data_IF_238397234599
#
_entry.id   IF_238397234599
#
_cell.length_a   1.000
_cell.length_b   1.000
_cell.length_c   1.000
_cell.angle_alpha   90.00
_cell.angle_beta   90.00
_cell.angle_gamma   90.00
#
_symmetry.space_group_name_H-M   'P 1'
#
loop_
_entity.id
_entity.type
_entity.pdbx_description
1 polymer ?
#
# COMPACT_ATOMS: atom_id res chain seq x y z
N UNK A 1 11.52 -18.55 0.43
CA UNK A 1 11.58 -19.64 1.66
C UNK A 1 12.66 -18.89 2.48
N UNK A 2 14.19 -18.78 2.31
CA UNK A 2 14.98 -18.20 3.39
C UNK A 2 14.57 -16.77 3.75
N UNK A 3 13.95 -15.48 2.84
CA UNK A 3 14.07 -14.60 3.29
C UNK A 3 12.49 -14.38 3.68
N UNK A 4 11.75 -15.43 3.31
CA UNK A 4 10.67 -15.68 4.19
C UNK A 4 10.99 -16.07 6.12
N UNK A 5 11.77 -16.82 5.97
CA UNK A 5 12.27 -17.32 7.56
C UNK A 5 13.27 -16.37 8.32
N UNK A 6 13.79 -15.27 7.04
CA UNK A 6 14.43 -13.50 8.02
C UNK A 6 13.84 -13.26 8.14
N UNK A 7 12.01 -12.87 7.52
CA UNK A 7 10.85 -12.41 8.00
C UNK A 7 10.34 -12.95 9.45
N UNK A 8 10.15 -14.15 9.54
CA UNK A 8 9.73 -14.87 10.76
C UNK A 8 10.62 -14.41 11.88
N UNK A 9 11.98 -14.15 12.03
CA UNK A 9 13.18 -14.05 12.80
C UNK A 9 13.04 -12.55 13.07
N UNK A 10 12.90 -11.23 12.13
CA UNK A 10 13.08 -10.36 12.20
C UNK A 10 11.52 -9.75 13.43
N UNK A 11 10.11 -10.69 13.53
CA UNK A 11 9.51 -10.60 14.14
C UNK A 11 9.43 -11.05 15.66
N UNK A 12 10.46 -11.80 15.83
CA UNK A 12 11.11 -12.31 17.28
C UNK A 12 11.87 -11.63 18.20
N UNK A 13 12.63 -10.28 17.46
CA UNK A 13 12.98 -8.99 18.40
C UNK A 13 14.49 -9.84 19.14
N UNK A 14 14.70 -11.01 18.34
CA UNK A 14 15.97 -11.64 18.97
C UNK A 14 17.25 -11.55 18.11
N UNK A 15 18.23 -10.49 18.89
CA UNK A 15 19.59 -10.24 17.81
C UNK A 15 20.45 -11.00 16.86
N UNK A 16 20.35 -12.12 18.38
CA UNK A 16 20.97 -13.14 17.90
C UNK A 16 20.63 -14.00 16.82
N UNK A 17 19.82 -14.56 16.64
CA UNK A 17 19.02 -14.84 15.43
C UNK A 17 18.64 -14.33 14.35
N UNK A 18 18.29 -13.42 14.34
CA UNK A 18 18.43 -12.20 13.26
C UNK A 18 19.37 -12.00 12.84
N UNK A 19 20.49 -11.42 13.67
CA UNK A 19 22.12 -11.74 13.20
C UNK A 19 22.55 -12.87 12.02
N UNK A 20 22.59 -13.93 13.18
CA UNK A 20 22.55 -15.39 12.28
C UNK A 20 21.87 -15.77 10.97
N UNK A 21 20.47 -15.13 10.77
CA UNK A 21 19.61 -15.87 9.50
C UNK A 21 20.27 -14.82 8.30
N UNK A 22 20.55 -13.02 8.60
CA UNK A 22 21.03 -12.66 7.94
C UNK A 22 22.34 -13.33 7.56
N UNK A 23 23.23 -13.41 8.46
CA UNK A 23 24.90 -13.76 8.21
C UNK A 23 24.78 -14.98 6.93
N UNK A 24 23.37 -16.18 7.03
CA UNK A 24 23.33 -17.62 6.28
C UNK A 24 22.28 -17.02 5.00
N UNK A 25 21.63 -15.81 5.03
CA UNK A 25 21.41 -15.54 3.69
C UNK A 25 22.05 -14.28 2.81
N UNK A 26 23.61 -13.89 3.41
CA UNK A 26 24.00 -13.68 2.34
C UNK A 26 25.33 -14.54 1.87
N UNK A 27 24.96 -15.57 2.48
CA UNK A 27 26.16 -16.86 1.95
C UNK A 27 26.21 -16.99 0.41
N UNK A 28 24.61 -16.94 0.28
CA UNK A 28 23.52 -17.49 -1.17
C UNK A 28 23.99 -16.25 -2.18
N UNK A 29 24.20 -16.50 -3.12
CA UNK A 29 24.14 -15.63 -4.30
C UNK A 29 22.67 -14.83 -4.10
N UNK A 30 23.05 -13.55 -4.45
CA UNK A 30 22.06 -12.34 -4.64
C UNK A 30 21.28 -12.87 -6.08
N UNK A 31 19.81 -12.93 -5.83
CA UNK A 31 19.11 -12.97 -7.09
C UNK A 31 18.76 -11.93 -7.68
N UNK A 32 18.88 -11.41 -9.04
CA UNK A 32 18.34 -10.24 -9.83
C UNK A 32 17.37 -10.05 -9.16
N UNK A 33 16.10 -10.16 -8.19
CA UNK A 33 14.86 -9.82 -7.98
C UNK A 33 14.71 -9.42 -6.30
N UNK A 34 16.08 -9.24 -5.58
CA UNK A 34 16.29 -9.47 -4.53
C UNK A 34 15.80 -8.23 -3.74
N UNK A 35 15.48 -6.77 -4.61
CA UNK A 35 14.89 -6.23 -3.77
C UNK A 35 13.59 -5.81 -3.52
N UNK A 36 12.71 -6.81 -4.65
CA UNK A 36 11.21 -7.07 -5.03
C UNK A 36 11.14 -8.17 -4.06
N UNK A 37 12.33 -8.88 -3.48
CA UNK A 37 11.93 -9.92 -2.85
C UNK A 37 11.92 -9.97 -1.16
N UNK A 38 12.41 -8.76 -0.85
CA UNK A 38 12.72 -8.12 0.38
C UNK A 38 11.26 -6.90 0.71
N UNK A 39 10.62 -6.90 -0.03
CA UNK A 39 9.73 -5.98 -0.59
C UNK A 39 8.81 -7.02 -0.23
N UNK A 40 8.88 -8.05 -0.66
CA UNK A 40 7.43 -9.03 -0.81
C UNK A 40 7.03 -9.55 0.66
N UNK A 41 7.71 -9.32 1.29
CA UNK A 41 7.92 -9.95 2.71
C UNK A 41 8.15 -9.00 3.86
N UNK A 42 8.17 -7.65 3.04
CA UNK A 42 7.38 -6.52 4.18
C UNK A 42 8.98 -6.07 4.92
N UNK A 43 10.11 -6.61 4.66
CA UNK A 43 11.60 -6.37 5.54
C UNK A 43 12.13 -5.63 5.98
N UNK A 44 11.97 -4.62 5.27
CA UNK A 44 11.84 -2.66 5.78
C UNK A 44 11.25 -2.30 6.40
N UNK A 45 9.81 -2.55 6.80
CA UNK A 45 9.30 -2.05 7.93
C UNK A 45 9.80 -3.71 9.14
N UNK A 46 9.91 -4.45 8.97
CA UNK A 46 10.43 -5.48 9.79
C UNK A 46 10.94 -5.22 10.61
N UNK A 47 12.40 -4.47 10.21
CA UNK A 47 13.79 -4.15 10.50
C UNK A 47 13.41 -2.86 10.96
N UNK A 48 12.84 -2.04 10.22
CA UNK A 48 12.54 -0.64 11.54
C UNK A 48 11.18 -0.96 12.75
N UNK A 49 10.45 -1.88 13.01
CA UNK A 49 9.79 -1.88 13.41
C UNK A 49 10.58 -2.83 14.82
N UNK A 50 10.91 -3.68 14.52
CA UNK A 50 11.54 -5.04 15.61
C UNK A 50 13.61 -4.80 15.63
N UNK A 51 14.33 -4.31 15.08
CA UNK A 51 15.79 -4.90 14.45
C UNK A 51 16.72 -3.58 14.60
N UNK A 52 16.06 -2.05 15.03
CA UNK A 52 16.69 -1.02 14.73
C UNK A 52 18.33 -0.77 15.32
N UNK A 53 18.32 -1.89 16.26
CA UNK A 53 19.30 -1.70 17.36
C UNK A 53 19.86 -3.09 16.56
N UNK A 54 19.88 -3.88 15.73
CA UNK A 54 21.09 -4.65 15.02
C UNK A 54 21.18 -4.01 13.77
N UNK A 55 22.74 -3.85 13.82
CA UNK A 55 24.23 -3.09 13.14
C UNK A 55 23.48 -4.42 11.70
N UNK A 56 23.00 -5.16 11.45
CA UNK A 56 23.73 -6.11 10.46
C UNK A 56 21.98 -5.91 9.92
N UNK A 57 20.52 -6.26 10.16
CA UNK A 57 19.85 -5.90 9.51
C UNK A 57 19.48 -4.21 9.08
N UNK A 58 20.19 -3.04 10.03
CA UNK A 58 20.04 -1.62 9.81
C UNK A 58 21.37 -1.33 8.18
N UNK A 59 22.64 -2.62 8.53
CA UNK A 59 23.06 -2.16 7.06
C UNK A 59 22.27 -2.89 5.65
N UNK A 60 21.50 -4.10 6.08
CA UNK A 60 21.13 -4.40 4.77
C UNK A 60 19.85 -3.55 4.64
N UNK A 61 19.43 -3.13 5.38
CA UNK A 61 18.24 -2.00 5.49
C UNK A 61 18.77 -0.81 4.32
N UNK A 62 19.96 0.07 4.84
CA UNK A 62 20.36 1.10 3.73
C UNK A 62 21.02 0.13 2.34
N UNK A 63 21.62 -0.85 2.56
CA UNK A 63 21.69 -1.57 0.84
C UNK A 63 20.50 -1.59 0.13
N UNK A 64 19.53 -2.04 0.63
CA UNK A 64 17.81 -2.26 -0.19
C UNK A 64 17.69 -0.79 -0.58
N UNK A 65 17.95 -0.08 0.41
CA UNK A 65 16.91 1.71 0.30
C UNK A 65 17.76 2.25 -0.76
N UNK A 66 19.34 1.84 -0.78
CA UNK A 66 19.87 2.56 -1.97
C UNK A 66 19.78 1.70 -3.60
N UNK A 67 19.05 0.59 -3.12
CA UNK A 67 19.05 0.14 -4.58
C UNK A 67 17.22 0.50 -4.86
N UNK A 68 17.00 0.37 -3.94
CA UNK A 68 15.33 1.07 -4.43
C UNK A 68 15.20 2.18 -4.88
N UNK A 69 15.56 3.13 -4.60
CA UNK A 69 16.09 4.54 -5.26
C UNK A 69 16.35 4.23 -6.39
N UNK A 70 17.31 3.68 -6.41
CA UNK A 70 17.83 3.76 -8.63
C UNK A 70 17.07 2.86 -9.45
N UNK A 71 16.16 2.11 -8.39
CA UNK A 71 15.30 0.86 -9.62
C UNK A 71 14.11 2.22 -9.30
N UNK A 72 13.28 2.73 -8.28
CA UNK A 72 12.14 3.54 -8.57
C UNK A 72 12.88 5.01 -9.44
N UNK A 73 14.10 5.58 -9.49
CA UNK A 73 14.16 6.32 -10.62
C UNK A 73 14.47 6.26 -12.00
N UNK A 74 14.17 4.82 -12.11
CA UNK A 74 14.31 4.72 -13.82
C UNK A 74 13.03 3.74 -13.93
N UNK A 75 11.90 3.45 -13.20
CA UNK A 75 10.75 3.25 -13.77
C UNK A 75 9.85 4.22 -13.61
N UNK A 76 10.29 5.93 -12.82
CA UNK A 76 9.43 7.16 -12.80
C UNK A 76 9.15 7.31 -14.30
N UNK A 77 10.04 7.74 -15.05
CA UNK A 77 9.51 8.23 -16.51
C UNK A 77 8.65 7.15 -17.25
N UNK A 78 8.28 5.76 -16.98
CA UNK A 78 7.39 4.75 -17.42
C UNK A 78 6.27 4.46 -16.94
N UNK A 79 6.51 4.99 -15.46
CA UNK A 79 4.89 5.31 -14.64
C UNK A 79 4.09 6.07 -15.25
N UNK A 80 4.81 7.17 -14.87
CA UNK A 80 4.32 8.27 -15.15
C UNK A 80 3.59 8.60 -16.45
N UNK A 81 4.25 7.90 -17.80
CA UNK A 81 3.97 7.87 -19.52
C UNK A 81 2.82 7.18 -18.99
N UNK A 82 2.85 6.24 -18.68
CA UNK A 82 1.31 5.00 -18.57
C UNK A 82 0.38 5.77 -17.85
N UNK A 83 0.92 6.35 -16.56
CA UNK A 83 -0.12 7.41 -16.20
C UNK A 83 -0.62 8.43 -16.85
N UNK A 84 -0.27 9.02 -17.73
CA UNK A 84 -0.39 9.97 -19.00
C UNK A 84 -1.56 9.43 -19.99
N UNK A 85 -1.29 8.74 -20.70
CA UNK A 85 -1.58 7.88 -21.12
C UNK A 85 -2.92 7.24 -21.04
N UNK A 86 -3.16 6.40 -19.72
CA UNK A 86 -4.12 6.28 -18.97
C UNK A 86 -5.11 7.52 -18.79
N UNK A 87 -4.93 8.28 -18.28
CA UNK A 87 -6.03 9.21 -17.72
C UNK A 87 -6.31 10.23 -19.48
N UNK A 88 -5.50 10.45 -19.91
CA UNK A 88 -6.09 11.45 -21.95
C UNK A 88 -7.16 9.59 -22.23
N UNK A 89 -6.75 8.38 -22.11
CA UNK A 89 -7.85 7.63 -22.59
C UNK A 89 -9.39 7.45 -22.11
N UNK A 90 -8.92 7.84 -20.50
CA UNK A 90 -10.68 7.47 -19.83
C UNK A 90 -11.11 8.72 -19.93
N UNK A 91 -10.63 9.91 -20.35
CA UNK A 91 -10.95 10.95 -19.85
C UNK A 91 -12.02 11.83 -21.63
N UNK A 92 -11.41 11.12 -22.24
CA UNK A 92 -11.30 11.63 -23.67
C UNK A 92 -12.61 12.11 -24.31
N UNK A 93 -12.90 13.64 -24.01
CA UNK A 93 -14.56 14.55 -23.80
C UNK A 93 -15.57 14.42 -22.31
N UNK A 94 -14.97 13.86 -21.47
CA UNK A 94 -15.70 14.06 -20.43
C UNK A 94 -15.14 14.52 -19.27
N UNK A 95 -15.88 15.04 -18.53
CA UNK A 95 -14.94 15.97 -17.17
C UNK A 95 -14.75 15.12 -16.02
N UNK A 96 -13.47 16.25 -15.97
CA UNK A 96 -12.17 15.67 -15.04
C UNK A 96 -13.45 15.27 -13.75
N UNK A 97 -12.87 14.02 -13.31
CA UNK A 97 -13.38 13.62 -12.31
C UNK A 97 -12.41 14.27 -10.43
N UNK A 98 -12.81 14.60 -10.06
CA UNK A 98 -12.54 15.12 -8.40
C UNK A 98 -11.27 14.59 -7.75
N UNK A 99 -10.89 13.14 -7.54
CA UNK A 99 -9.95 12.97 -7.74
C UNK A 99 -8.45 12.53 -8.51
N UNK A 100 -8.70 12.70 -9.36
CA UNK A 100 -7.96 12.86 -10.18
C UNK A 100 -7.42 14.74 -10.60
N UNK A 101 -8.22 15.83 -10.44
CA UNK A 101 -7.91 17.19 -10.05
C UNK A 101 -7.20 16.90 -8.84
N UNK A 102 -7.79 16.33 -7.65
CA UNK A 102 -6.89 16.85 -6.59
C UNK A 102 -5.20 15.67 -6.86
N UNK A 103 -5.18 14.76 -7.26
CA UNK A 103 -3.84 14.10 -8.02
C UNK A 103 -2.98 15.08 -8.58
N UNK A 104 -3.53 15.84 -9.28
CA UNK A 104 -2.94 16.38 -10.41
C UNK A 104 -2.00 17.87 -9.46
N UNK A 105 -3.42 17.95 -8.33
CA UNK A 105 -2.77 19.02 -7.82
C UNK A 105 -2.09 19.08 -6.75
N UNK A 106 -1.52 18.21 -6.11
CA UNK A 106 -0.85 17.32 -4.79
C UNK A 106 0.29 17.32 -6.47
N UNK A 107 0.34 16.48 -7.16
CA UNK A 107 1.75 16.23 -8.09
C UNK A 107 2.46 17.62 -8.16
N UNK A 108 1.76 18.88 -8.69
CA UNK A 108 2.23 20.20 -8.00
C UNK A 108 3.15 20.88 -7.43
N UNK A 109 2.63 20.15 -6.05
CA UNK A 109 3.47 20.38 -5.18
C UNK A 109 4.61 18.87 -4.59
N UNK A 110 4.62 18.28 -5.31
CA UNK A 110 6.18 17.37 -5.26
C UNK A 110 7.29 17.71 -5.70
N UNK A 111 8.73 17.62 -4.78
CA UNK A 111 9.62 17.81 -5.18
C UNK A 111 10.34 17.06 -6.71
N UNK A 112 9.49 16.48 -6.74
CA UNK A 112 9.76 15.37 -8.39
C UNK A 112 9.59 16.11 -9.31
N UNK A 113 10.57 16.68 -10.32
CA UNK A 113 10.16 17.41 -11.41
C UNK A 113 9.38 16.78 -11.90
N UNK A 114 9.50 15.71 -12.66
CA UNK A 114 8.73 14.61 -13.56
C UNK A 114 7.58 14.65 -13.20
N UNK A 115 6.81 14.40 -12.06
CA UNK A 115 5.26 14.62 -11.57
C UNK A 115 4.72 16.27 -11.63
N UNK A 116 5.64 16.85 -11.33
CA UNK A 116 5.64 18.15 -11.51
C UNK A 116 4.88 18.74 -13.30
N UNK A 117 5.94 18.26 -13.86
CA UNK A 117 5.61 17.95 -15.21
C UNK A 117 4.84 17.28 -16.08
N UNK A 118 4.50 16.04 -15.78
CA UNK A 118 3.30 15.19 -16.29
C UNK A 118 2.16 16.06 -15.85
N UNK A 119 1.86 16.57 -14.69
CA UNK A 119 0.71 17.13 -14.11
C UNK A 119 0.24 17.90 -14.78
N UNK A 120 1.26 19.69 -15.21
CA UNK A 120 1.26 20.75 -15.79
C UNK A 120 0.78 20.66 -17.66
N UNK A 121 1.24 18.91 -18.21
CA UNK A 121 0.91 18.65 -19.35
C UNK A 121 -0.27 18.19 -19.46
N UNK A 122 -0.86 17.61 -18.30
CA UNK A 122 -2.25 16.81 -18.40
C UNK A 122 -3.04 18.03 -18.21
N UNK A 123 -2.76 18.93 -17.10
CA UNK A 123 -3.92 20.58 -17.20
C UNK A 123 -3.82 21.30 -18.58
N UNK A 124 -2.91 20.81 -19.04
CA UNK A 124 -3.00 21.73 -20.46
C UNK A 124 -3.97 20.86 -21.81
N UNK A 125 -3.41 19.53 -21.85
CA UNK A 125 -3.78 18.51 -22.55
C UNK A 125 -5.43 18.28 -22.98
N UNK A 126 -5.51 18.65 -21.64
CA UNK A 126 -7.58 17.94 -20.47
C UNK A 126 -8.14 19.09 -21.14
N UNK A 127 -9.50 18.88 -22.13
CA UNK A 127 -10.34 19.76 -21.97
C UNK A 127 -10.71 19.93 -20.80
N UNK A 128 -10.83 21.06 -20.25
CA UNK A 128 -11.25 22.10 -19.01
C UNK A 128 -11.78 23.03 -18.84
N UNK A 129 -12.72 23.10 -17.67
CA UNK A 129 -13.73 24.49 -17.84
C UNK A 129 -12.44 25.83 -16.58
N UNK A 130 -12.90 26.82 -16.75
CA UNK A 130 -12.22 27.96 -16.06
C UNK A 130 -11.97 27.65 -14.76
N UNK A 131 -13.09 27.04 -14.03
CA UNK A 131 -13.25 26.91 -12.59
C UNK A 131 -12.21 25.55 -11.68
N UNK A 132 -11.87 25.00 -12.60
CA UNK A 132 -11.13 23.75 -12.60
C UNK A 132 -9.64 24.62 -12.44
N UNK A 133 -9.52 25.50 -13.18
CA UNK A 133 -7.67 26.06 -13.09
C UNK A 133 -7.75 27.49 -12.24
N UNK A 134 -8.59 28.24 -11.85
CA UNK A 134 -8.87 29.52 -11.34
C UNK A 134 -7.56 29.25 -10.15
N UNK A 135 -8.07 27.66 -9.42
CA UNK A 135 -7.16 27.79 -7.91
C UNK A 135 -5.78 27.57 -8.17
N UNK A 136 -5.32 27.42 -9.31
CA UNK A 136 -4.29 26.92 -9.49
C UNK A 136 -3.25 28.27 -10.27
N UNK A 137 -3.80 28.97 -10.36
CA UNK A 137 -3.16 30.70 -10.67
C UNK A 137 -2.20 30.95 -9.84
N UNK A 138 -2.51 31.28 -8.35
CA UNK A 138 -1.15 31.43 -7.46
C UNK A 138 -0.05 30.69 -7.61
N UNK A 139 -0.61 29.34 -7.49
CA UNK A 139 0.53 28.26 -7.74
C UNK A 139 1.37 28.22 -8.83
N UNK A 140 0.59 28.39 -9.87
CA UNK A 140 1.67 28.55 -11.57
C UNK A 140 2.39 29.60 -12.03
N UNK A 141 1.88 30.72 -11.17
CA UNK A 141 2.88 32.06 -10.81
C UNK A 141 4.14 31.90 -10.17
N UNK A 142 4.30 30.94 -9.66
CA UNK A 142 5.41 30.95 -8.86
C UNK A 142 6.14 29.68 -9.37
N UNK A 143 5.79 29.14 -9.92
CA UNK A 143 6.37 27.91 -10.64
C UNK A 143 6.59 28.15 -12.55
N UNK A 144 6.31 29.39 -13.12
CA UNK A 144 6.40 29.65 -14.57
C UNK A 144 7.75 29.66 -14.81
N UNK A 145 8.32 30.23 -13.91
CA UNK A 145 10.27 30.17 -14.12
C UNK A 145 10.99 29.25 -14.38
N UNK A 146 10.22 28.23 -13.44
CA UNK A 146 10.89 26.65 -13.37
C UNK A 146 10.93 26.06 -14.81
N UNK A 147 9.43 25.99 -15.18
CA UNK A 147 8.67 25.51 -15.90
C UNK A 147 7.93 25.95 -16.71
N UNK A 148 8.43 25.54 -18.19
CA UNK A 148 7.60 26.30 -19.30
C UNK A 148 6.25 26.28 -19.67
N UNK A 149 5.71 24.41 -19.14
CA UNK A 149 4.43 23.77 -19.42
C UNK A 149 4.05 24.89 -18.39
N UNK A 150 4.11 25.94 -17.41
CA UNK A 150 3.13 26.22 -16.45
C UNK A 150 3.13 27.57 -16.80
N UNK A 151 3.74 28.22 -18.34
CA UNK A 151 3.49 30.06 -18.24
C UNK A 151 2.54 29.00 -20.04
N UNK A 152 2.48 28.18 -20.40
CA UNK A 152 1.14 27.79 -21.48
C UNK A 152 0.21 27.49 -20.70
N UNK A 153 -0.07 27.08 -19.62
CA UNK A 153 -1.02 26.99 -19.38
C UNK A 153 -1.84 28.21 -18.29
N UNK A 154 -0.64 29.10 -17.82
CA UNK A 154 -1.23 30.58 -17.62
C UNK A 154 -1.90 31.48 -18.43
N UNK A 155 -1.16 31.38 -19.76
CA UNK A 155 -1.62 31.66 -20.92
C UNK A 155 -3.41 31.42 -21.90
N UNK A 156 -3.41 29.82 -21.40
CA UNK A 156 -4.90 28.88 -21.47
C UNK A 156 -5.41 29.81 -20.36
N UNK A 157 -5.57 29.84 -19.13
CA UNK A 157 -6.35 30.85 -18.07
C UNK A 157 -6.66 32.06 -18.88
N UNK A 158 -5.44 32.98 -18.97
CA UNK A 158 -5.82 34.33 -19.40
C UNK A 158 -6.62 34.68 -20.45
N UNK A 159 -6.41 33.69 -21.59
CA UNK A 159 -7.17 33.67 -22.60
C UNK A 159 -8.72 32.77 -22.73
N UNK A 160 -9.03 31.87 -21.49
CA UNK A 160 -10.71 31.98 -20.95
C UNK A 160 -11.40 33.01 -20.58
N UNK A 161 -10.22 33.89 -19.59
CA UNK A 161 -10.69 35.12 -18.72
C UNK A 161 -11.54 35.87 -19.67
N UNK A 162 -10.25 36.25 -20.70
CA UNK A 162 -10.70 36.96 -21.67
C UNK A 162 -11.62 36.71 -22.83
N UNK A 163 -12.12 36.05 -23.17
CA UNK A 163 -13.41 34.92 -24.02
C UNK A 163 -14.56 35.62 -23.25
N UNK A 164 -14.92 35.58 -21.44
CA UNK A 164 -15.15 36.01 -20.46
C UNK A 164 -15.97 37.23 -20.45
N UNK A 165 -14.84 37.81 -20.44
CA UNK A 165 -14.92 39.60 -20.29
C UNK A 165 -15.39 40.05 -21.47
N UNK A 166 -14.81 39.29 -22.39
CA UNK A 166 -15.58 39.84 -24.27
C UNK A 166 -17.29 39.35 -24.50
N UNK A 167 -17.56 38.88 -23.96
CA UNK A 167 -18.67 38.18 -24.01
C UNK A 167 -20.00 38.97 -22.83
N UNK A 168 -19.54 39.14 -21.65
CA UNK A 168 -19.96 40.21 -20.71
C UNK A 168 -19.80 41.74 -21.36
N UNK A 169 -19.41 42.25 -22.42
CA UNK A 169 -19.49 43.36 -23.19
C UNK A 169 -20.88 43.41 -24.28
N UNK A 170 -21.45 42.32 -24.33
CA UNK A 170 -22.49 42.52 -25.47
C UNK A 170 -24.12 42.09 -25.04
N UNK A 171 -24.33 42.89 -23.92
CA UNK A 171 -25.82 43.29 -23.98
C UNK A 171 -26.26 43.82 -22.43
N UNK A 172 -25.96 45.50 -22.92
CA UNK A 172 -26.29 46.39 -22.08
C UNK A 172 -26.68 47.39 -23.38
N UNK A 173 -27.75 47.22 -23.88
CA UNK A 173 -28.85 47.97 -24.55
C UNK A 173 -29.19 49.08 -23.23
N UNK A 174 -29.03 50.10 -22.85
CA UNK A 174 -29.47 50.95 -22.55
C UNK A 174 -30.71 51.39 -22.75
N UNK A 175 -31.67 50.39 -21.39
CA UNK A 175 -33.11 51.24 -21.62
C UNK A 175 -33.45 52.05 -20.29
N UNK A 176 -32.99 53.12 -19.98
CA UNK A 176 -33.40 53.64 -18.81
C UNK A 176 -34.85 54.15 -19.76
N UNK A 177 -35.60 53.55 -18.99
CA UNK A 177 -36.86 54.21 -18.43
C UNK A 177 -37.68 53.92 -16.87
N UNK A 178 -36.87 54.93 -16.44
CA UNK A 178 -38.77 55.37 -14.77
C UNK A 178 -39.13 54.04 -14.02
N UNK A 179 -38.60 54.95 -12.57
CA UNK A 179 -39.22 55.29 -11.40
C UNK A 179 -40.07 53.92 -10.60
N UNK A 180 -40.03 53.16 -9.83
CA UNK A 180 -40.51 53.97 -8.53
C UNK A 180 -39.60 52.89 -6.98
N UNK A 181 -39.40 53.49 -5.78
CA UNK A 181 -39.07 52.79 -4.36
C UNK A 181 -40.11 51.17 -4.43
N UNK A 182 -38.86 49.91 -3.93
CA UNK A 182 -39.12 49.39 -2.76
C UNK A 182 -37.82 48.53 -2.32
N UNK A 183 -38.11 49.30 -0.87
CA UNK A 183 -37.19 48.54 -0.12
C UNK A 183 -36.90 46.91 0.38
N UNK A 184 -36.39 46.14 0.01
CA UNK A 184 -36.48 44.14 0.21
C UNK A 184 -35.73 44.64 1.64
N UNK A 185 -35.98 44.55 2.91
CA UNK A 185 -35.59 44.25 3.66
C UNK A 185 -35.25 42.59 3.35
N UNK A 186 -34.12 42.04 4.05
CA UNK A 186 -33.28 40.66 3.94
C UNK A 186 -33.30 40.34 5.77
N UNK A 187 -34.79 39.19 5.48
CA UNK A 187 -34.91 39.12 7.17
C UNK A 187 -34.34 37.56 6.52
N UNK A 188 -32.64 37.57 7.39
CA UNK A 188 -32.06 35.70 7.40
C UNK A 188 -32.83 35.30 8.65
N UNK A 189 -33.99 34.80 8.36
CA UNK A 189 -34.90 33.42 9.51
C UNK A 189 -33.44 32.11 9.41
N UNK A 190 -32.71 31.93 10.06
CA UNK A 190 -32.01 30.36 10.02
C UNK A 190 -32.98 29.71 10.82
N UNK A 191 -33.14 28.40 9.95
CA UNK A 191 -33.79 26.99 10.34
C UNK A 191 -32.59 25.84 10.29
N UNK A 192 -31.72 25.91 11.45
CA UNK A 192 -30.89 24.26 11.51
C UNK A 192 -31.90 23.85 12.41
N UNK A 193 -31.53 22.22 11.19
CA UNK A 193 -32.35 21.42 11.77
C UNK A 193 -32.51 20.06 10.46
N UNK A 194 -31.25 19.43 10.40
CA UNK A 194 -30.97 18.37 9.61
C UNK A 194 -30.47 17.46 10.70
N UNK A 195 -31.45 16.50 11.43
CA UNK A 195 -31.42 15.29 11.87
C UNK A 195 -30.20 14.42 11.07
N UNK A 196 -30.29 13.63 12.00
CA UNK A 196 -29.29 12.29 12.08
C UNK A 196 -30.58 10.96 11.07
N UNK A 197 -29.72 10.49 9.64
CA UNK A 197 -29.72 9.25 9.47
C UNK A 197 -28.56 8.33 8.56
N UNK A 198 -28.65 7.13 9.83
CA UNK A 198 -27.51 6.20 10.24
C UNK A 198 -28.34 5.40 9.73
N UNK A 199 -27.79 4.71 8.16
CA UNK A 199 -28.24 3.07 7.50
C UNK A 199 -27.72 3.29 5.95
N UNK A 200 -26.76 2.86 5.34
CA UNK A 200 -26.53 2.07 4.25
C UNK A 200 -26.11 1.11 4.02
N UNK A 201 -25.69 -0.50 4.94
CA UNK A 201 -24.62 -1.27 4.43
C UNK A 201 -25.98 -1.80 3.65
N UNK A 202 -25.00 -2.45 2.14
CA UNK A 202 -25.33 -3.37 1.97
C UNK A 202 -24.18 -3.48 0.82
N UNK A 203 -23.38 -3.84 0.02
CA UNK A 203 -22.66 -4.44 -0.91
C UNK A 203 -23.33 -5.76 -1.67
N UNK A 204 -22.64 -5.38 -3.49
CA UNK A 204 -22.81 -6.71 -3.64
C UNK A 204 -21.51 -7.32 -3.85
N UNK A 205 -21.85 -8.73 -3.89
CA UNK A 205 -20.06 -9.81 -3.64
C UNK A 205 -19.62 -9.49 -5.04
N UNK A 206 -18.04 -9.52 -4.99
CA UNK A 206 -17.12 -10.18 -5.67
C UNK A 206 -17.03 -9.94 -6.77
N UNK A 207 -16.27 -9.72 -7.90
CA UNK A 207 -15.38 -10.24 -8.57
C UNK A 207 -13.97 -10.29 -7.73
N UNK A 208 -13.72 -11.62 -7.49
CA UNK A 208 -11.82 -12.49 -7.65
C UNK A 208 -12.06 -12.72 -8.78
N UNK A 209 -10.86 -12.21 -9.60
CA UNK A 209 -10.37 -12.70 -10.42
C UNK A 209 -8.70 -12.29 -10.36
N UNK A 210 -8.24 -13.49 -9.81
CA UNK A 210 -6.61 -13.26 -10.24
C UNK A 210 -5.76 -12.41 -10.52
N UNK A 211 -5.47 -11.97 -9.11
CA UNK A 211 -4.03 -10.89 -9.49
C UNK A 211 -2.58 -11.63 -8.61
N UNK A 212 -3.03 -13.02 -8.04
CA UNK A 212 -2.04 -13.43 -7.50
C UNK A 212 -0.55 -13.85 -8.01
N UNK A 213 -0.46 -13.92 -9.25
CA UNK A 213 0.63 -14.14 -10.31
C UNK A 213 1.17 -13.26 -10.73
N UNK A 214 1.23 -12.15 -10.61
CA UNK A 214 2.03 -11.22 -11.73
C UNK A 214 3.31 -11.22 -11.25
N UNK A 215 4.07 -11.80 -12.49
CA UNK A 215 5.68 -11.76 -12.44
C UNK A 215 6.34 -10.68 -12.96
N UNK A 216 7.17 -10.18 -11.84
CA UNK A 216 7.84 -8.77 -12.15
C UNK A 216 8.70 -8.93 -13.39
N UNK A 217 8.65 -9.52 -14.26
CA UNK A 217 8.92 -9.61 -15.51
C UNK A 217 8.62 -8.89 -16.17
N UNK A 218 7.53 -8.19 -16.47
CA UNK A 218 6.37 -7.15 -17.57
C UNK A 218 7.26 -6.23 -18.13
N UNK A 219 8.11 -5.65 -17.66
CA UNK A 219 9.14 -4.66 -17.47
C UNK A 219 10.08 -5.28 -19.14
N UNK A 220 10.15 -6.21 -19.32
CA UNK A 220 11.15 -7.02 -20.39
C UNK A 220 10.96 -7.52 -21.21
N UNK A 221 10.50 -7.37 -22.38
CA UNK A 221 10.98 -8.09 -24.08
C UNK A 221 10.30 -7.59 -25.10
N UNK A 222 11.06 -6.97 -26.14
CA UNK A 222 10.95 -6.43 -27.24
C UNK A 222 11.21 -7.67 -28.39
N UNK A 223 10.11 -7.81 -29.29
CA UNK A 223 10.40 -8.45 -30.76
C UNK A 223 9.67 -9.46 -31.01
N UNK A 224 9.09 -9.07 -32.50
CA UNK A 224 7.95 -9.93 -32.87
C UNK A 224 8.35 -11.22 -33.78
N UNK A 225 7.00 -11.51 -34.03
CA UNK A 225 6.72 -12.01 -35.39
C UNK A 225 5.50 -12.08 -36.55
N UNK A 226 5.00 -11.46 -37.10
CA UNK A 226 3.38 -11.77 -37.85
C UNK A 226 3.12 -13.23 -38.26
N UNK A 227 2.25 -13.52 -38.20
CA UNK A 227 1.34 -14.06 -39.45
C UNK A 227 0.19 -14.08 -38.78
N UNK A 228 -0.94 -13.47 -39.77
CA UNK A 228 -2.50 -13.24 -39.33
C UNK A 228 -3.47 -14.31 -40.17
N UNK A 229 -4.48 -13.98 -40.28
CA UNK A 229 -5.79 -14.15 -40.46
C UNK A 229 -6.14 -15.07 -39.64
N UNK A 230 -7.24 -15.23 -38.72
CA UNK A 230 -7.89 -15.53 -37.25
C UNK A 230 -8.18 -15.72 -36.59
N UNK A 231 -6.74 -15.19 -36.01
CA UNK A 231 -5.84 -14.43 -34.51
C UNK A 231 -6.23 -13.15 -34.35
N UNK A 232 -6.24 -12.38 -35.47
CA UNK A 232 -6.12 -10.81 -34.97
C UNK A 232 -7.32 -10.11 -34.25
N UNK A 233 -8.71 -11.29 -34.14
CA UNK A 233 -9.90 -10.65 -33.20
C UNK A 233 -9.39 -11.09 -31.55
N UNK A 234 -8.48 -11.76 -31.16
CA UNK A 234 -8.49 -12.71 -30.22
C UNK A 234 -7.22 -11.99 -29.87
N UNK A 235 -6.09 -11.77 -30.91
CA UNK A 235 -4.65 -10.73 -30.55
C UNK A 235 -5.07 -8.87 -30.06
N UNK A 236 -6.03 -8.81 -30.91
CA UNK A 236 -6.67 -7.65 -30.41
C UNK A 236 -7.48 -7.26 -29.31
N UNK A 237 -8.36 -7.94 -28.75
CA UNK A 237 -8.51 -8.41 -27.15
C UNK A 237 -7.58 -8.63 -25.99
N UNK A 238 -6.60 -9.36 -26.78
CA UNK A 238 -5.32 -9.31 -25.47
C UNK A 238 -4.42 -8.50 -25.22
N UNK A 239 -4.46 -7.62 -26.36
CA UNK A 239 -3.71 -6.55 -26.90
C UNK A 239 -4.41 -5.33 -25.79
N UNK A 240 -5.61 -5.21 -25.99
CA UNK A 240 -6.14 -4.44 -25.49
C UNK A 240 -6.66 -4.42 -23.68
N UNK A 241 -6.98 -5.18 -23.21
CA UNK A 241 -6.67 -5.98 -21.89
C UNK A 241 -5.49 -5.51 -21.01
N UNK A 242 -4.52 -6.14 -22.04
CA UNK A 242 -2.76 -5.88 -21.32
C UNK A 242 -2.39 -4.52 -21.03
N UNK A 243 -3.24 -3.65 -21.82
CA UNK A 243 -2.82 -2.45 -22.18
C UNK A 243 -4.09 -1.69 -20.72
N UNK A 244 -5.03 -1.86 -20.78
CA UNK A 244 -6.01 -1.42 -19.74
C UNK A 244 -5.38 -2.06 -17.84
N UNK A 245 -4.96 -3.41 -18.43
CA UNK A 245 -4.01 -3.77 -17.00
C UNK A 245 -3.02 -3.28 -16.44
N UNK A 246 -2.04 -3.03 -17.48
CA UNK A 246 -0.94 -1.53 -17.64
C UNK A 246 -1.87 -0.25 -17.02
N UNK A 247 -3.08 0.56 -17.22
CA UNK A 247 -2.65 2.09 -17.24
C UNK A 247 -3.42 2.06 -15.70
N UNK A 248 -4.38 0.57 -15.26
CA UNK A 248 -4.66 0.29 -14.07
C UNK A 248 -3.82 0.96 -13.01
N UNK A 249 -2.60 0.03 -13.12
CA UNK A 249 -1.31 -0.63 -12.29
C UNK A 249 -0.40 0.95 -12.43
N UNK A 250 -0.59 1.44 -13.43
CA UNK A 250 -0.29 2.62 -13.58
C UNK A 250 -0.56 3.57 -12.64
N UNK A 251 -1.94 3.89 -12.91
CA UNK A 251 -2.54 5.16 -12.03
C UNK A 251 -2.40 4.14 -10.65
N UNK A 252 -2.93 2.95 -10.07
CA UNK A 252 -2.70 3.06 -8.64
C UNK A 252 -1.12 3.60 -8.08
N UNK A 253 -0.30 2.97 -8.98
CA UNK A 253 1.32 3.60 -8.64
C UNK A 253 1.64 4.92 -8.11
N UNK A 254 0.63 6.23 -9.35
CA UNK A 254 0.88 7.06 -8.86
C UNK A 254 0.36 7.55 -7.82
N UNK A 255 -1.35 6.54 -7.45
CA UNK A 255 -1.67 7.55 -6.14
C UNK A 255 -1.29 6.97 -4.69
N UNK A 256 -0.34 5.61 -5.38
CA UNK A 256 0.15 5.15 -3.90
C UNK A 256 1.66 6.04 -3.82
N UNK A 257 1.98 6.84 -4.52
CA UNK A 257 3.28 7.43 -4.70
C UNK A 257 2.90 8.71 -3.55
N UNK A 258 2.19 9.41 -4.28
CA UNK A 258 1.10 11.01 -3.56
C UNK A 258 0.61 10.50 -2.44
N UNK A 259 0.30 9.62 -2.16
CA UNK A 259 0.28 8.70 -0.60
C UNK A 259 1.31 8.71 0.34
N UNK A 260 2.73 8.03 -0.48
CA UNK A 260 4.27 8.16 0.41
C UNK A 260 3.77 9.55 0.81
N UNK A 261 4.04 10.48 0.03
CA UNK A 261 4.33 11.76 -0.73
C UNK A 261 3.40 12.54 1.13
N UNK A 262 2.30 12.22 1.11
CA UNK A 262 1.52 12.69 1.79
C UNK A 262 1.57 12.85 3.32
N UNK A 263 2.17 10.87 3.64
CA UNK A 263 2.49 10.50 4.66
C UNK A 263 3.27 11.02 5.42
N UNK A 264 4.61 11.34 4.19
CA UNK A 264 5.78 12.19 5.07
C UNK A 264 5.61 13.92 5.72
N UNK A 265 4.45 14.21 5.23
CA UNK A 265 4.18 15.44 6.01
C UNK A 265 4.45 15.43 7.13
N UNK A 266 3.64 14.26 8.07
CA UNK A 266 3.34 14.13 8.97
C UNK A 266 1.77 14.80 9.86
N UNK A 267 1.47 15.51 8.90
CA UNK A 267 0.04 16.58 9.09
C UNK A 267 -1.14 15.41 8.66
N UNK A 268 -2.63 15.59 10.20
CA UNK A 268 -3.35 14.49 9.99
C UNK A 268 -4.00 15.05 8.78
N UNK A 269 -4.68 15.84 8.35
CA UNK A 269 -5.09 16.75 7.26
C UNK A 269 -5.01 16.21 6.14
N UNK A 270 -3.46 16.00 5.53
CA UNK A 270 -2.71 15.92 4.88
C UNK A 270 -3.13 14.05 4.64
N UNK A 271 -2.65 13.72 5.65
CA UNK A 271 -2.65 12.11 5.63
C UNK A 271 -4.33 11.63 5.62
N UNK A 272 -5.38 12.19 5.79
CA UNK A 272 -6.49 11.61 5.67
C UNK A 272 -6.77 12.02 4.07
N UNK A 273 -6.49 12.82 3.31
CA UNK A 273 -7.02 13.37 2.73
C UNK A 273 -5.90 12.91 1.72
N UNK A 274 -4.84 12.22 1.71
CA UNK A 274 -4.16 11.18 0.65
C UNK A 274 -4.77 9.89 0.75
N UNK A 275 -5.40 9.34 1.73
CA UNK A 275 -5.94 8.24 2.24
C UNK A 275 -7.43 8.29 1.75
N UNK A 276 -8.09 9.51 1.70
CA UNK A 276 -9.28 9.38 0.78
C UNK A 276 -9.16 9.38 -0.40
N UNK A 277 -7.93 10.04 -0.77
CA UNK A 277 -8.07 9.67 -2.89
C UNK A 277 -7.63 8.65 -3.13
N UNK A 278 -6.80 7.90 -2.15
CA UNK A 278 -5.80 6.44 -2.78
C UNK A 278 -7.68 5.39 -2.89
N UNK A 279 -8.54 5.53 -1.83
CA UNK A 279 -9.45 4.52 -1.69
C UNK A 279 -10.38 4.70 -3.20
N UNK A 280 -10.02 5.65 -4.27
CA UNK A 280 -10.49 6.11 -5.57
C UNK A 280 -10.47 5.17 -6.40
N UNK A 281 -8.83 4.33 -6.36
CA UNK A 281 -8.61 3.74 -7.10
C UNK A 281 -8.25 1.72 -6.11
N UNK A 282 -8.26 1.35 -6.82
CA UNK A 282 -7.93 -0.40 -6.15
C UNK A 282 -6.58 -0.29 -6.65
N UNK A 283 -5.54 -0.24 -5.50
CA UNK A 283 -4.52 -0.47 -4.88
C UNK A 283 -4.13 -1.76 -4.56
N UNK A 284 -3.14 -2.16 -6.22
CA UNK A 284 -2.48 -3.19 -5.48
C UNK A 284 -1.46 -3.43 -4.60
N UNK A 285 -1.72 -4.51 -3.52
CA UNK A 285 -0.42 -5.00 -2.42
C UNK A 285 0.48 -4.81 -2.86
N UNK A 286 1.24 -4.87 -3.56
CA UNK A 286 2.99 -4.13 -4.28
C UNK A 286 3.11 -3.56 -4.42
N UNK A 287 2.09 -2.38 -4.86
CA UNK A 287 2.54 -0.50 -4.41
C UNK A 287 2.61 -0.43 -3.10
N UNK A 288 1.73 -0.50 -2.15
CA UNK A 288 1.87 -0.61 -1.09
C UNK A 288 3.21 -1.02 -0.64
N UNK A 289 3.62 -2.07 -0.76
CA UNK A 289 4.91 -2.48 -0.25
C UNK A 289 6.16 -1.24 -1.01
N UNK A 290 6.26 -1.66 -2.56
CA UNK A 290 6.54 -0.72 -3.23
C UNK A 290 6.86 0.59 -2.53
N UNK A 291 6.31 1.34 -2.21
CA UNK A 291 6.45 2.77 -1.40
C UNK A 291 6.68 2.93 0.17
N UNK A 292 6.62 1.52 0.49
CA UNK A 292 7.00 1.12 2.50
C UNK A 292 6.09 1.88 2.80
N UNK A 293 4.28 2.03 2.41
CA UNK A 293 3.39 2.24 3.25
C UNK A 293 3.23 2.45 4.60
N UNK A 294 3.45 1.00 5.24
CA UNK A 294 3.20 0.85 6.54
C UNK A 294 4.64 0.99 7.35
N UNK A 295 5.33 1.08 7.06
CA UNK A 295 6.79 1.72 7.38
C UNK A 295 6.69 3.38 7.97
N UNK A 296 6.08 3.93 6.39
CA UNK A 296 6.04 5.55 6.44
C UNK A 296 4.71 5.95 7.52
N UNK A 297 3.81 4.87 7.63
CA UNK A 297 2.49 5.40 8.55
C UNK A 297 3.13 4.95 10.37
N UNK A 298 3.94 3.79 10.57
CA UNK A 298 5.35 3.85 11.68
C UNK A 298 5.81 5.27 11.96
N UNK A 299 6.65 5.81 11.11
CA UNK A 299 6.95 6.87 11.17
C UNK A 299 6.75 8.01 11.71
N UNK A 300 5.53 8.63 10.34
CA UNK A 300 5.18 9.74 10.80
C UNK A 300 3.55 9.51 11.06
N UNK A 301 2.95 8.93 10.99
CA UNK A 301 1.93 8.57 11.33
C UNK A 301 1.02 7.57 12.42
N UNK A 302 1.94 7.59 13.71
CA UNK A 302 1.71 6.54 14.66
C UNK A 302 0.80 6.49 15.15
N UNK A 303 -0.38 7.17 15.30
CA UNK A 303 -1.67 7.69 16.14
C UNK A 303 -2.36 8.01 15.58
N UNK A 304 -2.47 7.92 13.98
CA UNK A 304 -3.61 9.09 13.61
C UNK A 304 -4.67 7.70 12.59
N UNK A 305 -6.03 7.49 13.13
CA UNK A 305 -6.83 6.56 12.91
C UNK A 305 -7.08 6.25 12.04
N UNK A 306 -6.91 6.68 10.56
CA UNK A 306 -7.46 6.92 9.00
C UNK A 306 -6.50 5.88 8.95
N UNK A 307 -4.85 6.36 9.68
CA UNK A 307 -3.45 5.51 8.80
C UNK A 307 -3.53 3.94 9.28
N UNK A 308 -3.97 3.97 10.71
CA UNK A 308 -3.56 2.75 11.11
C UNK A 308 -5.10 2.11 10.98
N UNK A 309 -6.22 2.63 9.99
CA UNK A 309 -7.32 1.93 9.53
C UNK A 309 -6.52 1.19 8.10
N UNK A 310 -6.42 2.13 7.31
CA UNK A 310 -4.93 1.42 6.63
C UNK A 310 -4.03 0.84 6.36
N UNK A 311 -3.03 0.72 7.58
CA UNK A 311 -2.39 -0.42 7.86
C UNK A 311 -3.02 -1.63 8.15
N UNK A 312 -3.98 -1.51 8.82
CA UNK A 312 -4.86 -3.17 9.38
C UNK A 312 -5.25 -3.48 7.87
N UNK A 313 -6.27 -2.91 6.76
CA UNK A 313 -6.43 -2.96 5.68
C UNK A 313 -4.91 -3.84 5.16
N UNK A 314 -3.97 -3.01 4.95
CA UNK A 314 -2.51 -3.66 3.87
C UNK A 314 -2.20 -5.17 4.92
N UNK A 315 -2.13 -5.31 6.51
CA UNK A 315 -2.24 -6.36 6.64
C UNK A 315 -3.15 -7.32 6.56
N UNK A 316 -3.83 -7.27 6.45
CA UNK A 316 -5.06 -8.08 6.03
C UNK A 316 -4.78 -8.74 4.60
N UNK A 317 -4.43 -7.79 3.65
CA UNK A 317 -4.15 -8.17 2.36
C UNK A 317 -2.80 -8.70 2.34
N UNK A 318 -1.70 -8.72 3.13
CA UNK A 318 -0.57 -9.84 3.36
C UNK A 318 -1.41 -11.20 4.00
N UNK A 319 -1.80 -11.48 4.91
CA UNK A 319 -2.23 -12.57 5.11
C UNK A 319 -2.95 -12.90 4.60
N UNK A 320 -3.89 -12.59 3.14
CA UNK A 320 -4.43 -13.61 2.46
C UNK A 320 -3.32 -14.07 1.20
N UNK A 321 -2.47 -13.08 0.32
CA UNK A 321 -1.36 -12.93 -0.08
C UNK A 321 -0.43 -13.75 0.00
N UNK A 322 0.05 -14.13 1.15
CA UNK A 322 1.01 -15.00 1.74
C UNK A 322 0.42 -16.40 2.33
N UNK A 323 -1.11 -16.22 2.50
CA UNK A 323 -1.30 -17.83 2.91
C UNK A 323 -0.65 -19.45 2.57
N UNK A 324 -0.78 -18.95 1.11
CA UNK A 324 -0.04 -20.79 0.69
C UNK A 324 1.37 -20.72 1.04
N UNK A 325 2.12 -19.82 0.73
CA UNK A 325 3.38 -19.43 1.52
C UNK A 325 3.41 -19.76 2.97
N UNK A 326 2.56 -19.32 4.00
CA UNK A 326 3.16 -19.65 5.25
C UNK A 326 2.30 -20.94 5.52
N UNK A 327 1.70 -21.74 4.62
CA UNK A 327 1.57 -23.16 5.21
C UNK A 327 2.97 -23.89 4.53
N UNK A 328 3.72 -23.13 3.11
CA UNK A 328 4.73 -23.94 3.29
C UNK A 328 5.81 -23.85 3.48
N UNK A 329 5.83 -22.65 4.46
CA UNK A 329 6.53 -22.40 5.90
C UNK A 329 6.53 -23.48 6.42
N UNK A 330 5.69 -23.51 6.70
CA UNK A 330 5.22 -24.41 8.06
C UNK A 330 5.46 -25.86 7.79
N UNK A 331 5.37 -26.33 6.59
CA UNK A 331 5.70 -27.83 6.56
C UNK A 331 6.88 -27.83 6.46
N UNK A 332 7.94 -27.09 6.06
CA UNK A 332 9.58 -27.01 5.98
C UNK A 332 10.07 -27.14 7.13
N UNK A 333 8.89 -25.81 8.19
CA UNK A 333 9.60 -26.36 9.67
C UNK A 333 9.08 -27.65 10.10
N UNK A 334 8.28 -28.67 10.22
CA UNK A 334 7.84 -29.57 10.04
C UNK A 334 9.17 -30.71 9.62
N UNK A 335 9.14 -30.93 8.47
CA UNK A 335 10.50 -31.69 7.71
C UNK A 335 11.66 -31.47 8.63
N UNK A 336 11.80 -29.83 8.87
CA UNK A 336 12.82 -30.12 9.50
C UNK A 336 13.13 -30.59 11.18
N UNK A 337 12.07 -30.18 12.03
CA UNK A 337 12.10 -30.90 13.18
C UNK A 337 11.67 -32.49 12.84
N UNK A 338 11.31 -33.17 12.08
CA UNK A 338 10.90 -34.57 12.00
C UNK A 338 12.79 -34.72 11.66
N UNK A 339 13.53 -34.40 11.16
CA UNK A 339 14.46 -35.09 10.90
C UNK A 339 15.68 -34.36 12.05
N UNK A 340 15.51 -33.44 12.97
CA UNK A 340 16.68 -33.14 14.25
C UNK A 340 16.33 -33.95 14.68
N UNK A 341 17.29 -34.24 15.87
CA UNK A 341 17.23 -34.94 17.31
C UNK A 341 16.94 -34.09 18.25
N UNK A 342 16.55 -32.44 18.15
CA UNK A 342 16.44 -31.89 19.70
C UNK A 342 15.97 -30.74 18.57
N UNK A 343 14.37 -30.01 19.51
CA UNK A 343 13.59 -28.79 19.12
C UNK A 343 15.26 -27.50 19.40
N UNK A 344 14.80 -26.82 18.41
CA UNK A 344 15.68 -25.24 18.78
C UNK A 344 14.67 -24.87 19.47
N UNK A 345 15.60 -23.45 20.28
CA UNK A 345 14.69 -22.54 20.82
C UNK A 345 14.23 -21.56 19.75
N UNK A 346 15.00 -21.02 18.89
CA UNK A 346 14.38 -19.95 17.90
C UNK A 346 13.36 -20.79 17.06
N UNK A 347 13.35 -21.99 16.62
CA UNK A 347 12.19 -22.92 15.71
C UNK A 347 10.75 -22.61 16.75
N UNK A 348 10.71 -22.96 18.09
CA UNK A 348 10.05 -23.06 19.42
C UNK A 348 9.66 -21.55 19.15
N UNK A 349 10.37 -20.64 19.14
CA UNK A 349 9.57 -19.12 19.37
C UNK A 349 8.77 -18.50 18.06
N UNK A 350 9.39 -19.62 16.80
CA UNK A 350 8.45 -18.99 15.49
C UNK A 350 7.35 -19.73 15.67
N UNK A 351 7.06 -21.04 15.98
CA UNK A 351 5.91 -21.71 15.78
C UNK A 351 4.91 -20.83 16.83
N UNK A 352 5.69 -20.61 18.36
CA UNK A 352 4.82 -20.44 19.14
C UNK A 352 4.12 -18.92 18.90
N UNK A 353 4.85 -17.82 18.16
CA UNK A 353 4.26 -17.02 17.01
C UNK A 353 3.62 -17.32 16.47
N UNK A 354 3.58 -18.12 15.77
CA UNK A 354 2.30 -18.20 14.70
C UNK A 354 1.05 -19.10 14.99
N UNK A 355 1.25 -20.18 16.27
CA UNK A 355 0.69 -20.20 16.91
C UNK A 355 -1.12 -19.18 17.39
N UNK A 356 -0.19 -18.11 18.06
CA UNK A 356 -0.64 -16.94 18.23
C UNK A 356 -1.66 -16.10 17.40
N UNK A 357 -0.57 -15.67 16.40
CA UNK A 357 -1.62 -14.83 15.22
C UNK A 357 -1.50 -15.00 13.89
N UNK A 358 -1.41 -16.40 13.79
CA UNK A 358 -2.05 -16.59 12.39
C UNK A 358 -3.42 -18.26 13.27
N UNK A 359 -3.59 -18.94 11.56
CA UNK A 359 -5.33 -18.75 11.34
C UNK A 359 -5.59 -20.39 12.50
N UNK A 360 -6.40 -20.71 11.97
CA UNK A 360 -6.64 -22.13 13.23
C UNK A 360 -5.89 -22.86 12.69
N UNK A 361 -6.04 -23.41 11.24
CA UNK A 361 -4.92 -24.55 11.15
C UNK A 361 -3.76 -24.51 11.52
N UNK A 362 -3.04 -23.39 11.37
CA UNK A 362 -1.71 -23.48 12.12
C UNK A 362 -1.57 -23.64 13.27
N UNK A 363 -2.73 -22.95 13.87
CA UNK A 363 -2.51 -23.50 15.40
C UNK A 363 -2.69 -24.63 15.84
N UNK A 364 -3.44 -25.54 15.09
CA UNK A 364 -3.70 -26.85 15.61
C UNK A 364 -2.90 -27.71 15.05
N UNK A 365 -1.93 -27.45 14.10
CA UNK A 365 -0.75 -28.03 13.84
C UNK A 365 0.33 -27.91 14.49
N UNK A 366 0.37 -26.69 14.72
CA UNK A 366 2.01 -26.58 16.14
C UNK A 366 1.43 -26.82 17.32
N UNK A 367 0.01 -27.07 17.62
CA UNK A 367 -0.23 -27.75 18.76
C UNK A 367 -0.01 -28.56 18.67
N UNK A 368 -0.21 -29.81 17.92
CA UNK A 368 0.29 -31.41 17.75
C UNK A 368 1.41 -31.67 18.12
N UNK A 369 2.17 -30.37 16.73
CA UNK A 369 3.55 -30.45 17.17
C UNK A 369 4.44 -30.74 18.41
N UNK A 370 3.63 -29.63 19.33
CA UNK A 370 4.13 -29.60 20.51
C UNK A 370 3.69 -30.84 21.83
N UNK A 371 2.63 -31.42 21.24
CA UNK A 371 2.34 -32.39 22.15
C UNK A 371 3.55 -34.12 21.67
N UNK A 372 3.80 -34.16 19.81
CA UNK A 372 4.53 -35.25 19.92
C UNK A 372 5.65 -34.82 20.21
N UNK A 373 6.23 -33.22 20.53
CA UNK A 373 8.33 -33.41 20.36
C UNK A 373 8.39 -33.39 21.92
N UNK A 374 9.56 -33.95 22.39
CA UNK A 374 9.93 -33.73 23.76
C UNK A 374 10.98 -32.22 23.71
N UNK A 375 9.70 -31.21 24.10
CA UNK A 375 10.27 -30.01 24.28
C UNK A 375 10.74 -29.19 25.92
N UNK A 376 11.79 -29.05 25.72
CA UNK A 376 12.11 -28.37 27.11
C UNK A 376 11.04 -26.92 27.95
N UNK A 377 10.51 -27.54 29.31
CA UNK A 377 9.55 -26.76 30.10
C UNK A 377 9.76 -25.29 30.20
N UNK A 378 11.37 -24.66 29.76
CA UNK A 378 11.71 -23.77 29.68
C UNK A 378 11.08 -22.58 28.68
N UNK A 379 11.28 -23.38 27.83
CA UNK A 379 10.58 -23.16 26.27
C UNK A 379 9.34 -22.41 26.66
N UNK A 380 8.44 -23.22 27.14
CA UNK A 380 7.21 -23.19 27.24
C UNK A 380 6.87 -22.34 28.55
N UNK A 381 7.60 -21.68 29.56
CA UNK A 381 7.74 -20.86 30.46
C UNK A 381 8.00 -19.09 29.88
N UNK A 382 8.93 -19.40 28.82
CA UNK A 382 9.48 -17.99 28.15
C UNK A 382 8.45 -17.53 27.28
N UNK A 383 7.59 -18.56 26.34
CA UNK A 383 6.72 -17.68 25.35
C UNK A 383 5.11 -17.77 25.87
N UNK A 384 4.61 -18.03 27.10
CA UNK A 384 3.46 -17.90 27.36
C UNK A 384 2.74 -18.85 26.58
N UNK A 385 3.23 -19.73 25.66
CA UNK A 385 2.07 -20.90 25.63
C UNK A 385 0.81 -21.25 25.74
N UNK A 386 0.88 -21.31 27.89
CA UNK A 386 0.42 -22.08 27.99
C UNK A 386 -1.05 -21.08 28.61
N UNK A 387 -0.56 -19.75 28.63
CA UNK A 387 -1.35 -18.73 29.48
C UNK A 387 -2.35 -18.60 28.30
N UNK A 388 -1.45 -18.09 26.97
CA UNK A 388 -2.24 -18.18 25.92
C UNK A 388 -3.75 -18.80 25.21
N UNK A 389 -3.04 -20.83 25.75
CA UNK A 389 -3.90 -21.75 25.47
C UNK A 389 -5.18 -21.65 26.69
N UNK A 390 -4.99 -21.17 27.76
CA UNK A 390 -6.13 -20.99 28.65
C UNK A 390 -6.79 -19.83 28.24
N UNK A 391 -6.65 -18.82 27.40
CA UNK A 391 -7.54 -17.47 27.39
C UNK A 391 -7.62 -18.14 26.05
N UNK A 392 -7.98 -18.67 24.92
CA UNK A 392 -8.27 -19.24 23.94
C UNK A 392 -9.50 -19.08 23.99
N UNK A 393 -10.74 -19.01 23.37
CA UNK A 393 -12.35 -19.66 23.62
C UNK A 393 -12.89 -20.88 23.35
N UNK A 394 -12.10 -21.38 22.19
CA UNK A 394 -12.16 -22.19 21.05
C UNK A 394 -11.66 -23.78 21.24
N UNK A 395 -11.35 -23.94 22.34
CA UNK A 395 -10.11 -24.82 23.06
C UNK A 395 -10.79 -25.83 22.27
N UNK A 396 -10.03 -26.93 21.98
CA UNK A 396 -10.06 -28.53 21.12
C UNK A 396 -9.26 -29.20 22.29
N UNK A 397 -9.40 -30.23 22.44
CA UNK A 397 -8.76 -31.49 23.02
C UNK A 397 -7.57 -31.64 23.27
N UNK A 398 -6.70 -31.30 21.67
CA UNK A 398 -5.30 -30.88 21.57
C UNK A 398 -5.05 -30.10 22.51
N UNK A 399 -5.74 -28.94 22.54
CA UNK A 399 -5.11 -27.72 23.64
C UNK A 399 -5.38 -27.94 25.19
N UNK A 400 -6.22 -28.58 25.51
CA UNK A 400 -6.25 -29.62 26.49
C UNK A 400 -5.19 -30.21 26.95
N UNK A 401 -4.90 -30.89 26.00
CA UNK A 401 -3.60 -32.33 25.98
C UNK A 401 -1.92 -31.71 26.30
N UNK A 402 -1.96 -30.51 25.64
CA UNK A 402 -0.80 -29.62 25.72
C UNK A 402 -1.06 -29.27 27.09
N UNK A 403 -2.07 -28.64 27.51
CA UNK A 403 -2.33 -27.74 28.72
C UNK A 403 -2.06 -28.34 30.41
N UNK A 404 -2.23 -29.71 30.22
CA UNK A 404 -1.79 -30.67 30.70
C UNK A 404 -0.47 -31.24 30.96
N UNK A 405 0.10 -31.69 29.82
CA UNK A 405 1.70 -32.30 29.49
C UNK A 405 2.41 -31.05 29.78
N UNK A 406 2.41 -29.33 29.63
CA UNK A 406 2.90 -28.63 30.33
C UNK A 406 3.01 -28.64 31.72
N UNK A 407 1.44 -28.58 32.61
CA UNK A 407 1.39 -28.40 33.48
C UNK A 407 2.23 -29.93 34.60
N UNK A 408 1.74 -30.91 34.13
CA UNK A 408 2.87 -32.39 34.55
C UNK A 408 4.39 -32.23 34.57
N UNK A 409 4.83 -31.35 33.53
CA UNK A 409 6.25 -31.00 33.75
C UNK A 409 6.73 -29.94 34.66
N UNK A 410 5.88 -28.86 35.10
CA UNK A 410 6.22 -27.99 36.33
C UNK A 410 6.05 -28.70 37.65
N UNK A 411 5.04 -29.72 37.48
CA UNK A 411 4.77 -30.29 38.95
C UNK A 411 5.99 -31.86 39.13
N UNK A 412 6.84 -32.08 38.17
CA UNK A 412 7.97 -32.59 38.05
C UNK A 412 9.08 -31.95 38.63
N UNK A 413 8.99 -30.85 38.46
CA UNK A 413 10.21 -29.87 38.79
C UNK A 413 10.04 -29.00 39.85
N UNK A 414 8.74 -29.42 40.35
CA UNK A 414 8.79 -28.77 41.85
C UNK A 414 8.70 -29.79 43.10
N UNK A 415 8.66 -30.47 42.81
CA UNK A 415 8.85 -32.03 44.06
C UNK A 415 10.74 -31.98 44.46
N UNK A 416 11.36 -31.22 45.48
CA UNK A 416 12.47 -31.53 46.28
C UNK A 416 11.97 -33.06 46.61
N UNK A 417 13.37 -33.62 46.33
CA UNK A 417 14.17 -34.76 46.77
C UNK A 417 13.64 -34.93 48.73
#
# INVERSE_FOLDING_TARGET
>A
MKVHMLARFLQLEDDEAITKAIQELNKLPIPANYVNLLDKYNIPFLIDFNALGNDLATRMMKQHSAAKEVQLAQEVPIVLKGFYDAIMEALEGKDLPNHIHNVLSVMLHMDDSEYVRTALRLWNDLDLELDDLEELVPHLQRIREQYPEADVLMRKIESFQLELDEDVDVDVELDMEDEEDAAIEIDLDFDEDVEEDDDFAFFPEAHDFFLSDLDESFLSDESGIESGSEDEEEEDEEDTEERFKHYDITVAEVHTKILSFLIKTGDPQRIAFGIQMARNVDIPLFAYRKYEITSLISEYAPYEYEALKLWNEIDRMEDVELAEENLALLNYLEEIIGSQSTFSRSMFRILANDMKYKDKEHMVRVVQLFIDNDIPLEFFQKSGVKEFLLEYDDKTAADWILIFKIRQMENRVCKPF
#
